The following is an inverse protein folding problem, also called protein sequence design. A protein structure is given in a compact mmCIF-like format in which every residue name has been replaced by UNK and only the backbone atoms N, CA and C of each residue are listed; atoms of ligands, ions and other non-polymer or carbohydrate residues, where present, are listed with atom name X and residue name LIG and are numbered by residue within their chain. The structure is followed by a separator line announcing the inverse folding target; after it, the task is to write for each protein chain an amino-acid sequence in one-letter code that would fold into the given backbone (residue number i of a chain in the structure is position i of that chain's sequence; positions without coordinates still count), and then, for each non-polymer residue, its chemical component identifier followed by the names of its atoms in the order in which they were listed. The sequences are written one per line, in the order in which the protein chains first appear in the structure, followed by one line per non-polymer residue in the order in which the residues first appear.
data_IF_177913697664
#
_entry.id   IF_177913697664
#
_cell.length_a   1.000
_cell.length_b   1.000
_cell.length_c   1.000
_cell.angle_alpha   90.00
_cell.angle_beta   90.00
_cell.angle_gamma   90.00
#
_symmetry.space_group_name_H-M   'P 1'
#
loop_
_entity.id
_entity.type
_entity.pdbx_description
1 polymer ?
#
# COMPACT_ATOMS: atom_id res chain seq x y z
N UNK A 1 5.29 -17.09 7.38
CA UNK A 1 4.28 -16.06 6.81
C UNK A 1 3.00 -15.70 7.63
N UNK A 2 2.70 -14.45 7.13
CA UNK A 2 1.75 -13.50 8.35
C UNK A 2 1.86 -13.34 9.35
N UNK A 3 0.94 -14.28 10.34
CA UNK A 3 1.25 -13.95 11.68
C UNK A 3 2.18 -14.92 12.25
N UNK A 4 3.07 -15.77 11.44
CA UNK A 4 4.16 -16.10 11.95
C UNK A 4 4.21 -17.92 11.76
N UNK A 5 3.40 -18.30 10.72
CA UNK A 5 2.80 -19.66 10.32
C UNK A 5 4.00 -20.25 9.73
N UNK A 6 4.81 -21.72 10.34
CA UNK A 6 5.59 -22.46 9.32
C UNK A 6 5.54 -23.61 9.24
N UNK A 7 6.45 -24.74 8.29
CA UNK A 7 6.36 -25.86 8.55
C UNK A 7 5.21 -26.31 7.45
N UNK A 8 4.23 -27.31 8.00
CA UNK A 8 3.23 -27.90 7.18
C UNK A 8 1.95 -26.47 7.26
N UNK A 9 1.45 -26.06 8.19
CA UNK A 9 0.60 -24.67 8.09
C UNK A 9 1.22 -23.68 7.12
N UNK A 10 2.33 -23.55 6.63
CA UNK A 10 2.76 -22.96 5.28
C UNK A 10 2.80 -23.36 4.29
N UNK A 11 3.15 -25.03 4.08
CA UNK A 11 2.67 -25.85 3.24
C UNK A 11 1.31 -25.93 2.47
N UNK A 12 0.19 -26.28 3.26
CA UNK A 12 -1.03 -26.04 3.24
C UNK A 12 -1.65 -24.53 2.86
N UNK A 13 -1.40 -23.77 3.71
CA UNK A 13 -1.65 -22.67 2.84
C UNK A 13 -1.02 -21.58 1.68
N UNK A 14 0.03 -22.42 1.03
CA UNK A 14 0.29 -22.48 -0.41
C UNK A 14 -0.52 -22.93 -1.19
N UNK A 15 -0.69 -24.70 -1.03
CA UNK A 15 -1.78 -25.50 -1.30
C UNK A 15 -3.11 -24.98 -1.56
N UNK A 16 -3.83 -24.33 -0.31
CA UNK A 16 -4.96 -23.66 -0.29
C UNK A 16 -4.91 -22.27 -1.84
N UNK A 17 -3.92 -21.67 -1.66
CA UNK A 17 -3.96 -20.19 -3.08
C UNK A 17 -3.64 -21.33 -4.39
N UNK A 18 -3.01 -21.98 -4.26
CA UNK A 18 -2.56 -22.42 -5.82
C UNK A 18 -4.21 -23.67 -5.88
N UNK A 19 -4.87 -24.24 -5.00
CA UNK A 19 -6.22 -24.31 -5.24
C UNK A 19 -7.10 -23.31 -6.06
N UNK A 20 -7.02 -22.14 -5.10
CA UNK A 20 -7.80 -20.89 -5.25
C UNK A 20 -7.71 -20.68 -6.59
N UNK A 21 -6.77 -20.47 -7.41
CA UNK A 21 -6.13 -20.10 -8.48
C UNK A 21 -6.31 -21.37 -9.66
N UNK A 22 -6.30 -22.65 -9.32
CA UNK A 22 -6.68 -23.17 -10.42
C UNK A 22 -8.65 -23.17 -10.64
N UNK A 23 -9.06 -23.47 -9.47
CA UNK A 23 -10.99 -23.25 -9.55
C UNK A 23 -11.28 -21.52 -10.24
N UNK A 24 -10.10 -21.19 -9.91
CA UNK A 24 -10.72 -19.73 -10.67
C UNK A 24 -9.79 -19.21 -11.88
N UNK A 25 -9.39 -19.94 -12.20
CA UNK A 25 -8.34 -19.83 -13.91
C UNK A 25 -9.04 -19.11 -14.97
N UNK A 26 -10.29 -19.51 -14.99
CA UNK A 26 -11.16 -18.43 -15.99
C UNK A 26 -11.29 -17.52 -15.78
N UNK A 27 -11.66 -17.01 -14.68
CA UNK A 27 -11.63 -15.70 -13.99
C UNK A 27 -10.90 -14.82 -14.05
N UNK A 28 -9.56 -15.09 -13.54
CA UNK A 28 -8.21 -14.82 -13.58
C UNK A 28 -7.57 -14.35 -14.82
N UNK A 29 -7.98 -15.43 -16.11
CA UNK A 29 -7.49 -15.23 -17.01
C UNK A 29 -8.19 -13.57 -17.65
N UNK A 30 -9.56 -13.27 -17.55
CA UNK A 30 -10.08 -12.51 -17.79
C UNK A 30 -9.75 -11.05 -17.24
N UNK A 31 -8.60 -11.24 -16.22
CA UNK A 31 -8.27 -9.82 -15.73
C UNK A 31 -8.91 -8.49 -15.20
N UNK A 32 -10.39 -8.76 -15.27
CA UNK A 32 -11.04 -8.12 -14.54
C UNK A 32 -11.16 -7.73 -12.77
N UNK A 33 -10.42 -6.40 -12.61
CA UNK A 33 -9.96 -6.39 -11.39
C UNK A 33 -11.13 -6.55 -10.19
N UNK A 34 -12.28 -5.88 -10.59
CA UNK A 34 -13.38 -6.05 -9.27
C UNK A 34 -13.75 -7.08 -9.31
N UNK A 35 -13.46 -8.67 -10.13
CA UNK A 35 -14.16 -9.59 -10.62
C UNK A 35 -13.27 -10.55 -9.94
N UNK A 36 -11.96 -9.94 -10.27
CA UNK A 36 -10.72 -10.51 -9.08
C UNK A 36 -10.76 -10.63 -7.47
N UNK A 37 -11.04 -9.37 -7.06
CA UNK A 37 -10.95 -9.03 -5.55
C UNK A 37 -12.43 -9.85 -5.25
N UNK A 38 -13.77 -9.87 -5.88
CA UNK A 38 -14.75 -10.54 -5.64
C UNK A 38 -14.40 -12.22 -5.70
N UNK A 39 -13.54 -12.71 -6.35
CA UNK A 39 -13.53 -13.98 -6.38
C UNK A 39 -12.45 -14.62 -5.52
N UNK A 40 -10.87 -14.26 -5.38
CA UNK A 40 -10.03 -14.41 -4.26
C UNK A 40 -9.14 -13.36 -2.90
N UNK A 41 -10.29 -12.32 -3.24
CA UNK A 41 -10.03 -11.28 -2.24
C UNK A 41 -10.83 -11.46 -0.47
N UNK A 42 -11.51 -10.20 0.10
CA UNK A 42 -11.83 -10.76 0.80
C UNK A 42 -12.64 -9.57 1.60
N UNK A 43 -13.90 -9.70 2.39
CA UNK A 43 -14.54 -8.14 2.49
C UNK A 43 -13.81 -6.92 3.57
N UNK A 44 -12.54 -7.45 3.76
CA UNK A 44 -11.94 -6.40 4.30
C UNK A 44 -11.02 -6.05 3.44
N UNK A 45 -10.61 -6.10 2.21
CA UNK A 45 -10.15 -5.97 1.58
C UNK A 45 -11.08 -4.93 -0.17
N UNK A 46 -12.16 -5.46 0.64
CA UNK A 46 -12.86 -4.91 -0.55
C UNK A 46 -13.37 -3.40 0.00
N UNK A 47 -13.35 -3.77 1.57
CA UNK A 47 -13.77 -2.06 2.33
C UNK A 47 -12.60 -1.51 2.32
N UNK A 48 -11.56 -1.83 2.52
CA UNK A 48 -10.65 -0.88 2.15
C UNK A 48 -10.12 -0.71 0.93
N UNK A 49 -10.60 -1.27 -0.14
CA UNK A 49 -10.66 -0.81 -1.51
C UNK A 49 -11.52 0.57 -2.00
N UNK A 50 -12.69 0.18 -1.63
CA UNK A 50 -14.05 1.19 -1.20
C UNK A 50 -13.66 2.21 -0.58
N UNK A 51 -12.60 2.09 0.72
CA UNK A 51 -12.52 3.50 1.38
C UNK A 51 -11.04 4.13 0.58
N UNK A 52 -10.40 3.70 0.13
CA UNK A 52 -9.50 4.19 -1.08
C UNK A 52 -10.32 4.94 -1.85
N UNK A 53 -10.98 4.63 -2.52
CA UNK A 53 -11.98 4.84 -3.36
C UNK A 53 -13.02 6.47 -3.26
N UNK A 54 -13.17 6.34 -1.99
CA UNK A 54 -13.96 7.36 -0.95
C UNK A 54 -13.35 8.57 -0.77
N UNK A 55 -12.31 8.09 -0.06
CA UNK A 55 -11.09 9.25 0.26
C UNK A 55 -10.23 9.80 -1.00
N UNK A 56 -10.55 9.07 -2.22
CA UNK A 56 -10.16 9.94 -3.70
C UNK A 56 -11.06 11.24 -4.07
N UNK A 57 -12.67 10.33 -4.00
CA UNK A 57 -13.59 11.09 -4.48
C UNK A 57 -13.73 12.67 -3.13
N UNK A 58 -13.03 12.68 -2.34
CA UNK A 58 -13.26 13.33 -1.13
C UNK A 58 -11.86 14.65 -1.13
N UNK A 59 -10.61 13.87 -2.24
CA UNK A 59 -9.78 14.76 -2.58
C UNK A 59 -8.57 14.65 -1.20
N UNK A 60 -8.95 12.80 -0.33
CA UNK A 60 -8.24 13.11 0.59
C UNK A 60 -6.79 12.38 0.64
N UNK A 61 -5.89 12.92 0.74
CA UNK A 61 -4.34 11.85 1.04
C UNK A 61 -4.73 10.40 1.65
N UNK A 62 -4.41 9.16 1.10
CA UNK A 62 -4.27 7.76 2.27
C UNK A 62 -2.95 7.50 2.09
N UNK A 63 -2.84 6.96 3.22
CA UNK A 63 -1.75 6.16 3.80
C UNK A 63 -1.75 4.10 3.70
N UNK A 64 -0.95 3.81 2.67
CA UNK A 64 -1.27 2.43 3.00
C UNK A 64 -0.55 1.88 4.22
N UNK A 65 -1.11 0.74 4.46
CA UNK A 65 -0.15 0.65 6.03
C UNK A 65 0.67 -0.64 5.50
N UNK A 66 0.39 -1.96 5.57
CA UNK A 66 1.23 -2.78 5.18
C UNK A 66 0.57 -3.93 4.30
N UNK A 67 1.12 -5.15 3.72
CA UNK A 67 0.61 -6.15 3.06
C UNK A 67 -0.56 -6.16 2.56
N UNK A 68 -1.35 -6.62 3.23
CA UNK A 68 -3.15 -6.90 3.43
C UNK A 68 -3.16 -5.02 2.72
N UNK A 69 -3.48 -4.14 3.25
CA UNK A 69 -4.02 -2.70 3.11
C UNK A 69 -3.55 -2.46 1.20
N UNK A 70 -2.30 -2.60 0.93
CA UNK A 70 -1.39 -2.70 -0.45
C UNK A 70 -2.16 -3.67 -1.39
N UNK A 71 -2.25 -4.67 -1.29
CA UNK A 71 -2.92 -5.90 -1.58
C UNK A 71 -4.70 -5.26 -2.09
N UNK A 72 -5.19 -4.87 -1.24
CA UNK A 72 -6.12 -4.25 -1.43
C UNK A 72 -6.71 -2.97 -2.53
N UNK A 73 -5.02 -2.10 -2.38
CA UNK A 73 -5.32 -1.16 -3.23
C UNK A 73 -4.37 -1.28 -4.47
N UNK A 74 -3.97 -2.36 -4.82
CA UNK A 74 -3.37 -2.58 -6.20
C UNK A 74 -4.63 -3.51 -6.88
N UNK A 75 -5.60 -3.81 -6.60
CA UNK A 75 -7.13 -4.15 -7.44
C UNK A 75 -7.35 -2.45 -8.24
N UNK A 76 -7.29 -1.33 -7.40
CA UNK A 76 -7.62 0.01 -7.98
C UNK A 76 -6.69 0.36 -8.87
N UNK A 77 -5.26 0.35 -8.69
CA UNK A 77 -3.99 0.30 -9.70
C UNK A 77 -4.13 -0.59 -10.76
N UNK A 78 -4.81 -2.01 -10.89
CA UNK A 78 -5.07 -2.17 -11.59
C UNK A 78 -6.02 -2.36 -12.46
N UNK A 79 -7.36 -1.80 -12.44
CA UNK A 79 -8.28 -0.75 -12.72
C UNK A 79 -7.66 0.67 -13.45
N UNK A 80 -6.99 1.43 -12.70
CA UNK A 80 -6.60 2.69 -13.27
C UNK A 80 -5.22 3.00 -12.65
N UNK A 81 -4.08 3.01 -13.47
CA UNK A 81 -2.55 2.57 -13.11
C UNK A 81 -2.80 4.33 -11.70
N UNK A 82 -3.87 5.31 -12.63
CA UNK A 82 -3.47 6.41 -11.77
C UNK A 82 -4.81 6.39 -10.01
N UNK A 83 -5.88 5.64 -10.16
CA UNK A 83 -6.16 5.58 -8.95
C UNK A 83 -5.76 5.68 -7.40
N UNK A 84 -3.91 5.21 -7.59
CA UNK A 84 -3.44 5.55 -6.08
C UNK A 84 -2.48 7.07 -6.19
N UNK A 85 -2.67 8.03 -7.14
CA UNK A 85 -1.97 8.61 -7.13
C UNK A 85 -1.82 9.74 -5.79
N UNK A 86 -3.53 9.42 -5.03
CA UNK A 86 -3.54 10.17 -3.71
C UNK A 86 -3.34 9.23 -2.57
N UNK A 87 -1.89 8.48 -2.80
CA UNK A 87 -1.65 7.22 -1.74
C UNK A 87 -0.14 7.37 -1.85
N UNK A 88 -0.03 7.27 -0.15
CA UNK A 88 1.33 6.75 -0.10
C UNK A 88 1.56 5.77 0.88
N UNK A 89 2.81 4.63 0.34
CA UNK A 89 3.01 3.60 1.09
C UNK A 89 3.68 3.80 2.51
N UNK A 90 2.77 3.97 3.65
CA UNK A 90 3.54 4.29 4.68
C UNK A 90 4.95 3.68 4.89
N UNK A 91 5.01 1.68 4.96
CA UNK A 91 6.07 1.12 5.64
C UNK A 91 6.18 -0.07 4.46
N UNK A 92 7.68 -0.44 4.21
CA UNK A 92 7.52 -2.05 3.71
C UNK A 92 7.20 -3.29 5.11
N UNK A 93 6.40 -3.73 4.78
CA UNK A 93 5.84 -5.15 5.40
C UNK A 93 7.00 -5.85 5.66
N UNK A 94 7.83 -6.97 6.52
CA UNK A 94 8.69 -7.79 6.29
C UNK A 94 8.08 -9.20 5.55
N UNK A 95 6.27 -8.78 5.70
CA UNK A 95 5.61 -9.92 4.69
C UNK A 95 6.49 -10.01 2.91
N UNK A 96 7.25 -11.12 2.57
CA UNK A 96 7.43 -11.43 1.51
C UNK A 96 7.08 -10.96 -0.33
N UNK A 97 5.81 -11.03 0.09
CA UNK A 97 5.11 -10.73 -1.18
C UNK A 97 4.94 -9.19 -1.73
N UNK A 98 5.16 -7.67 0.16
CA UNK A 98 5.19 -6.68 -0.20
C UNK A 98 6.16 -5.85 -1.13
N UNK A 99 7.41 -6.65 -0.77
CA UNK A 99 8.06 -5.97 -1.54
C UNK A 99 8.12 -6.28 -3.33
N UNK A 100 7.21 -6.88 -3.88
CA UNK A 100 7.06 -7.17 -5.05
C UNK A 100 6.13 -6.47 -5.58
N UNK A 101 4.93 -6.67 -4.47
CA UNK A 101 3.85 -5.80 -4.89
C UNK A 101 3.72 -4.46 -5.25
N UNK A 102 4.60 -4.03 -4.20
CA UNK A 102 5.82 -2.60 -4.18
C UNK A 102 5.74 -2.43 -5.64
N UNK A 103 6.77 -2.84 -5.76
CA UNK A 103 7.42 -2.71 -7.63
C UNK A 103 6.08 -3.13 -8.43
N UNK A 104 5.36 -4.00 -8.55
CA UNK A 104 4.32 -3.90 -9.22
C UNK A 104 3.26 -2.54 -9.57
N UNK A 105 3.08 -2.13 -8.53
CA UNK A 105 1.90 -1.14 -8.31
C UNK A 105 3.32 0.28 -8.31
N UNK A 106 4.54 0.30 -8.60
CA UNK A 106 5.38 1.23 -9.08
C UNK A 106 5.34 2.57 -7.43
N UNK A 107 5.27 1.92 -6.31
CA UNK A 107 5.09 2.66 -5.22
C UNK A 107 6.10 2.05 -4.39
N UNK A 108 7.21 3.14 -3.66
CA UNK A 108 7.92 3.43 -2.33
C UNK A 108 7.42 3.49 -0.89
N UNK A 109 8.03 2.57 0.08
CA UNK A 109 7.67 3.47 1.51
C UNK A 109 8.25 3.94 1.94
N UNK A 110 7.77 4.79 2.61
CA UNK A 110 8.14 5.92 3.92
C UNK A 110 8.93 5.24 4.47
N UNK A 111 8.70 4.17 5.20
CA UNK A 111 9.42 3.37 6.15
C UNK A 111 10.17 2.26 5.68
N UNK A 112 11.04 1.30 6.37
CA UNK A 112 11.49 -0.25 6.41
C UNK A 112 11.71 -0.51 7.41
N UNK A 113 11.07 -0.93 8.64
CA UNK A 113 10.93 -1.05 9.84
C UNK A 113 11.30 -2.55 10.47
N UNK A 114 11.11 -3.44 9.50
CA UNK A 114 10.48 -5.47 9.57
C UNK A 114 9.48 -5.50 10.37
N UNK A 115 8.12 -4.41 10.26
CA UNK A 115 6.89 -4.37 10.56
C UNK A 115 6.21 -5.37 9.96
N UNK A 116 5.38 -6.27 10.67
CA UNK A 116 4.28 -6.96 10.29
C UNK A 116 2.46 -7.28 10.40
N UNK A 117 2.49 -6.49 11.71
CA UNK A 117 1.27 -6.72 12.34
C UNK A 117 0.08 -5.97 11.55
N UNK A 118 0.05 -4.91 10.63
CA UNK A 118 -0.84 -4.57 10.28
C UNK A 118 -1.73 -3.83 11.16
N UNK A 119 -3.11 -3.57 11.02
CA UNK A 119 -4.07 -2.87 12.11
C UNK A 119 -3.72 -1.12 12.04
N UNK A 120 -2.85 -0.42 10.51
CA UNK A 120 -2.66 0.73 10.45
C UNK A 120 -1.74 1.32 11.48
N UNK A 121 -1.04 0.23 12.08
CA UNK A 121 0.41 0.29 12.79
C UNK A 121 1.36 1.57 12.10
N UNK A 122 1.73 1.09 10.59
CA UNK A 122 3.09 1.27 9.93
C UNK A 122 2.72 2.94 9.36
N UNK A 123 1.13 2.82 9.25
CA UNK A 123 0.63 4.19 9.02
C UNK A 123 0.49 5.24 10.20
N UNK A 124 0.26 4.72 10.68
CA UNK A 124 0.07 5.15 12.41
C UNK A 124 1.62 6.33 12.56
N UNK A 125 2.69 4.98 12.56
CA UNK A 125 3.71 5.60 12.73
C UNK A 125 4.69 6.34 11.75
N UNK A 126 3.56 6.45 10.37
CA UNK A 126 4.34 7.39 9.15
C UNK A 126 3.26 8.49 9.56
N UNK A 127 2.61 8.99 10.15
CA UNK A 127 1.80 10.27 10.64
C UNK A 127 2.89 11.60 10.75
N UNK A 128 3.57 11.54 11.80
CA UNK A 128 4.04 13.01 11.91
C UNK A 128 5.33 12.85 11.40
N UNK A 129 6.14 12.08 10.22
CA UNK A 129 6.64 12.33 8.98
C UNK A 129 5.80 13.29 8.29
N UNK A 130 4.95 13.15 7.59
CA UNK A 130 4.11 13.71 6.86
C UNK A 130 3.65 15.46 7.67
N UNK A 131 2.90 15.13 9.06
CA UNK A 131 3.25 16.66 9.69
C UNK A 131 4.49 17.17 9.49
N UNK A 132 5.61 16.60 9.74
CA UNK A 132 7.25 17.19 9.72
C UNK A 132 7.16 18.11 8.08
N UNK A 133 6.86 16.65 7.01
CA UNK A 133 7.49 17.47 6.09
C UNK A 133 6.03 18.42 5.30
N UNK A 134 5.00 18.89 5.59
CA UNK A 134 4.23 19.96 5.88
C UNK A 134 4.50 20.95 6.75
N UNK A 135 4.99 20.97 7.56
CA UNK A 135 5.43 21.75 8.47
C UNK A 135 6.99 22.61 7.70
N UNK A 136 7.67 21.70 7.05
CA UNK A 136 8.83 22.38 6.68
C UNK A 136 8.32 23.14 5.02
N UNK A 137 7.85 22.07 4.79
CA UNK A 137 7.13 23.34 3.58
C UNK A 137 6.35 24.82 4.09
N UNK A 138 5.27 24.78 4.46
CA UNK A 138 4.69 25.56 5.02
C UNK A 138 5.41 26.87 6.01
N UNK A 139 6.79 26.25 6.74
CA UNK A 139 7.08 27.17 7.76
C UNK A 139 8.38 27.54 7.90
N UNK A 140 9.69 27.06 6.63
CA UNK A 140 10.68 26.96 6.69
C UNK A 140 11.13 28.19 6.00
N UNK A 141 12.34 28.83 6.29
CA UNK A 141 12.15 30.51 5.64
C UNK A 141 13.25 30.28 4.39
N UNK A 142 12.79 30.77 3.22
CA UNK A 142 13.82 30.87 2.28
C UNK A 142 14.83 31.26 2.58
N UNK A 143 15.63 31.10 1.31
CA UNK A 143 17.10 31.58 1.48
C UNK A 143 17.06 33.32 1.49
N UNK A 144 16.39 34.12 0.87
CA UNK A 144 16.61 35.32 0.95
C UNK A 144 16.14 35.85 2.45
N UNK A 145 15.08 35.30 3.22
CA UNK A 145 14.51 35.52 4.69
C UNK A 145 15.31 34.81 5.66
N UNK A 146 16.05 33.62 5.49
CA UNK A 146 17.56 33.10 6.04
C UNK A 146 18.78 33.92 6.02
N UNK A 147 18.83 35.10 5.10
CA UNK A 147 20.33 35.32 4.80
C UNK A 147 21.27 34.85 4.41
N UNK A 148 21.04 33.50 3.57
CA UNK A 148 21.49 32.40 3.03
C UNK A 148 22.23 33.28 1.36
N UNK A 149 23.63 33.39 1.46
CA UNK A 149 23.72 33.37 0.18
C UNK A 149 23.63 32.85 -0.98
N UNK A 150 23.01 33.11 -2.23
CA UNK A 150 22.71 32.69 -3.13
C UNK A 150 24.49 32.57 -3.64
N UNK A 151 25.18 31.29 -3.64
CA UNK A 151 26.34 31.04 -4.62
C UNK A 151 25.96 31.69 -6.18
N UNK A 152 27.35 32.21 -6.40
CA UNK A 152 27.20 33.34 -7.75
C UNK A 152 26.87 32.36 -8.76
N UNK A 153 25.76 33.51 -9.58
CA UNK A 153 25.50 32.44 -10.46
C UNK A 153 26.71 32.13 -11.73
#
# INVERSE_FOLDING_TARGET
PGTGVKGQALTHKIAVVDEALARHKDTIAAHDPLTLLATVGGEELAAIAGAIVAARMGRIPVLLDGYACTAAAAVLHAADRRALDHCLVAHRSAEPGHTRLLKAINQRPLLDLDMRLGEASGAALAVPILKAAAACHNGMATFAEAGVSSRDA
#
